data_IF_058101453157
#
_entry.id   IF_058101453157
#
_cell.length_a   1.000
_cell.length_b   1.000
_cell.length_c   1.000
_cell.angle_alpha   90.00
_cell.angle_beta   90.00
_cell.angle_gamma   90.00
#
_symmetry.space_group_name_H-M   'P 1'
#
loop_
_entity.id
_entity.type
_entity.pdbx_description
1 polymer ?
#
# COMPACT_ATOMS: atom_id res chain seq x y z
N UNK A 1 -18.76 0.33 -5.40
CA UNK A 1 -18.10 -0.09 -4.28
C UNK A 1 -16.59 -0.56 -4.94
N UNK A 2 -15.70 0.74 -4.75
CA UNK A 2 -14.15 0.52 -4.87
C UNK A 2 -13.56 -0.36 -3.69
N UNK A 3 -13.23 -1.43 -4.83
CA UNK A 3 -12.51 -2.81 -4.22
C UNK A 3 -10.90 -2.28 -4.46
N UNK A 4 -10.15 -2.27 -3.55
CA UNK A 4 -8.79 -3.11 -3.90
C UNK A 4 -8.15 -3.93 -3.62
N UNK A 5 -7.25 -4.62 -4.38
CA UNK A 5 -6.65 -5.41 -4.42
C UNK A 5 -5.27 -5.60 -4.31
N UNK A 6 -4.67 -6.61 -4.16
CA UNK A 6 -3.38 -6.66 -4.07
C UNK A 6 -2.75 -6.79 -5.42
N UNK A 7 -1.20 -6.91 -5.80
CA UNK A 7 -0.66 -7.22 -6.92
C UNK A 7 -0.94 -8.67 -7.77
N UNK A 8 -1.64 -9.66 -6.46
CA UNK A 8 -1.27 -11.45 -6.45
C UNK A 8 -2.35 -11.26 -7.06
N UNK A 9 -3.51 -10.51 -6.15
CA UNK A 9 -4.91 -10.75 -7.29
C UNK A 9 -5.54 -10.11 -8.24
N UNK A 10 -4.43 -9.37 -8.56
CA UNK A 10 -4.41 -8.98 -10.27
C UNK A 10 -3.87 -9.97 -10.72
N UNK A 11 -2.74 -10.06 -10.89
CA UNK A 11 -1.92 -11.16 -11.87
C UNK A 11 -2.56 -12.40 -11.52
N UNK A 12 -3.41 -13.11 -10.55
CA UNK A 12 -4.17 -13.78 -10.35
C UNK A 12 -5.98 -13.99 -11.60
N UNK A 13 -6.09 -12.53 -11.91
CA UNK A 13 -7.54 -12.75 -13.40
C UNK A 13 -6.75 -13.46 -14.33
N UNK A 14 -7.96 -13.60 -15.21
CA UNK A 14 -7.79 -14.55 -16.69
C UNK A 14 -7.89 -13.12 -17.59
N UNK A 15 -6.77 -13.77 -18.72
CA UNK A 15 -6.52 -12.41 -19.42
C UNK A 15 -5.02 -12.13 -20.30
N UNK A 16 -4.83 -11.42 -21.11
CA UNK A 16 -2.82 -10.74 -20.76
C UNK A 16 -2.94 -10.04 -19.91
N UNK A 17 -1.34 -9.90 -19.93
CA UNK A 17 -1.16 -9.10 -18.51
C UNK A 17 -1.58 -7.52 -18.90
N UNK A 18 -1.83 -6.81 -20.05
CA UNK A 18 -2.14 -6.31 -20.26
C UNK A 18 -3.95 -5.58 -19.95
N UNK A 19 -4.75 -6.83 -20.21
CA UNK A 19 -5.85 -6.97 -19.96
C UNK A 19 -6.82 -6.89 -18.27
N UNK A 20 -5.43 -7.27 -17.51
CA UNK A 20 -5.58 -6.99 -16.11
C UNK A 20 -4.88 -6.10 -15.31
N UNK A 21 -4.21 -5.35 -15.82
CA UNK A 21 -3.23 -4.30 -15.37
C UNK A 21 -4.11 -2.88 -15.89
N UNK A 22 -4.93 -2.80 -17.20
CA UNK A 22 -5.52 -1.87 -17.47
C UNK A 22 -7.05 -1.14 -16.59
N UNK A 23 -7.46 -2.42 -16.15
CA UNK A 23 -8.92 -2.24 -14.99
C UNK A 23 -8.51 -1.20 -13.60
N UNK A 24 -6.58 -1.08 -13.56
CA UNK A 24 -6.15 -0.46 -12.10
C UNK A 24 -6.41 1.37 -12.78
N UNK A 25 -7.52 1.81 -11.35
CA UNK A 25 -7.26 3.04 -11.94
C UNK A 25 -6.93 4.17 -10.71
N UNK A 26 -7.15 3.20 -9.29
CA UNK A 26 -6.40 3.76 -8.33
C UNK A 26 -5.50 2.99 -7.86
N UNK A 27 -3.72 3.40 -7.29
CA UNK A 27 -3.27 2.89 -6.37
C UNK A 27 -3.22 3.07 -5.24
N UNK A 28 -3.21 2.27 -4.10
CA UNK A 28 -2.92 2.70 -2.23
C UNK A 28 -1.83 2.62 -2.24
N UNK A 29 -0.82 2.96 -1.71
CA UNK A 29 0.58 2.86 -1.43
C UNK A 29 0.89 2.93 -0.37
N UNK A 30 1.66 1.80 0.63
CA UNK A 30 1.14 2.69 1.98
C UNK A 30 3.31 2.36 1.83
N UNK A 31 3.49 2.89 2.86
CA UNK A 31 5.29 2.89 3.30
C UNK A 31 5.54 2.53 4.89
N UNK A 32 6.22 1.88 5.25
CA UNK A 32 6.32 2.28 6.71
C UNK A 32 7.86 2.80 6.92
N UNK A 33 7.59 4.08 7.66
CA UNK A 33 9.00 4.60 7.54
C UNK A 33 9.48 3.83 9.01
N UNK A 34 11.30 4.07 9.17
CA UNK A 34 11.64 3.89 10.00
C UNK A 34 12.63 5.49 10.92
N UNK A 35 12.30 5.51 11.99
CA UNK A 35 12.76 7.10 12.62
C UNK A 35 14.36 6.59 12.03
N UNK A 36 15.42 7.86 12.15
CA UNK A 36 16.46 7.94 11.88
C UNK A 36 18.01 6.95 13.34
N UNK A 37 17.32 7.52 14.55
CA UNK A 37 17.94 7.43 15.59
C UNK A 37 16.55 5.81 16.28
N UNK A 38 17.38 5.45 17.43
CA UNK A 38 16.77 4.48 18.49
C UNK A 38 15.87 5.47 19.19
N UNK A 39 15.02 4.98 19.00
CA UNK A 39 13.77 5.70 20.56
C UNK A 39 14.51 4.96 22.16
N UNK A 40 14.75 5.91 22.76
CA UNK A 40 15.71 5.70 24.13
C UNK A 40 14.54 5.14 25.40
N UNK A 41 13.30 5.13 25.05
CA UNK A 41 12.12 4.28 25.68
C UNK A 41 12.19 3.09 24.93
N UNK A 42 12.31 2.50 24.09
CA UNK A 42 11.80 1.07 23.37
C UNK A 42 10.88 2.24 22.41
N UNK A 43 10.60 1.75 20.96
CA UNK A 43 10.20 2.26 19.95
C UNK A 43 8.62 1.53 20.19
N UNK A 44 8.53 0.44 20.90
CA UNK A 44 6.93 -0.33 21.20
C UNK A 44 6.53 -0.85 19.59
N UNK A 45 4.91 -0.92 19.69
CA UNK A 45 4.37 -1.09 18.64
C UNK A 45 3.99 0.21 17.72
N UNK A 46 4.14 -0.65 16.53
CA UNK A 46 3.74 0.76 15.01
C UNK A 46 2.75 -0.39 14.45
N UNK A 47 1.67 0.46 13.76
CA UNK A 47 0.89 -0.43 13.03
C UNK A 47 1.44 -0.62 11.54
N UNK A 48 1.94 -1.73 11.24
CA UNK A 48 1.55 -2.43 9.56
C UNK A 48 0.82 -1.40 8.70
N UNK A 49 1.65 -2.13 7.17
CA UNK A 49 0.78 -1.93 6.30
C UNK A 49 -0.50 -2.51 5.95
N UNK A 50 -1.03 -3.71 6.59
CA UNK A 50 -1.92 -4.50 6.89
C UNK A 50 -2.68 -4.46 8.01
N UNK A 51 -2.36 -3.27 9.05
CA UNK A 51 -2.94 -2.68 9.42
C UNK A 51 -2.79 -3.56 11.37
N UNK A 52 -2.40 -4.70 10.97
CA UNK A 52 -1.31 -4.92 12.60
C UNK A 52 -0.38 -4.57 13.25
N UNK A 53 -1.11 -4.23 14.57
CA UNK A 53 -0.17 -3.89 15.64
C UNK A 53 1.18 -4.86 15.41
N UNK A 54 2.52 -4.35 15.28
CA UNK A 54 3.64 -5.33 14.93
C UNK A 54 4.51 -4.59 16.26
N UNK A 55 5.60 -5.50 16.96
CA UNK A 55 6.28 -4.80 17.53
C UNK A 55 7.83 -3.92 17.00
N UNK A 56 8.08 -3.55 17.09
CA UNK A 56 9.71 -2.80 16.67
C UNK A 56 10.59 -3.51 17.05
N UNK A 57 11.88 -4.40 15.91
CA UNK A 57 12.51 -5.46 16.38
C UNK A 57 13.66 -4.64 16.65
N UNK A 58 13.95 -3.64 16.65
CA UNK A 58 15.61 -2.41 16.17
C UNK A 58 15.24 -1.21 17.33
N UNK A 59 14.77 -1.40 18.52
CA UNK A 59 14.62 -0.25 19.07
C UNK A 59 14.22 0.87 18.11
N UNK A 60 13.85 1.14 17.00
CA UNK A 60 13.40 2.30 16.14
C UNK A 60 12.23 2.35 16.35
N UNK A 61 11.53 3.99 16.04
CA UNK A 61 10.19 3.97 16.26
C UNK A 61 9.78 3.55 14.87
N UNK A 62 9.11 3.32 14.28
CA UNK A 62 8.38 2.98 13.11
C UNK A 62 6.97 4.07 12.69
N UNK A 63 6.28 4.39 11.60
CA UNK A 63 5.05 4.83 11.52
C UNK A 63 4.71 4.29 9.82
N UNK A 64 3.52 4.24 9.41
CA UNK A 64 3.19 3.67 8.44
C UNK A 64 2.57 5.27 7.76
N UNK A 65 2.39 5.15 6.65
CA UNK A 65 2.29 6.51 5.68
C UNK A 65 1.24 5.78 4.43
N UNK A 66 -0.12 6.21 4.46
CA UNK A 66 -0.84 5.72 3.18
C UNK A 66 -1.33 6.87 2.32
N UNK A 67 -1.09 6.23 1.38
CA UNK A 67 -1.65 7.34 0.32
C UNK A 67 -1.97 7.12 -1.01
N UNK A 68 -3.33 7.53 -1.04
CA UNK A 68 -3.91 7.03 -2.97
C UNK A 68 -3.72 8.09 -3.74
N UNK A 69 -3.28 7.39 -5.07
CA UNK A 69 -3.05 7.86 -6.23
C UNK A 69 -3.92 7.50 -7.31
N UNK A 70 -4.48 8.22 -8.16
CA UNK A 70 -5.22 8.07 -9.59
C UNK A 70 -4.31 7.78 -10.60
N UNK A 71 -4.54 7.22 -11.52
CA UNK A 71 -3.59 6.83 -12.40
C UNK A 71 -3.79 7.76 -13.92
N UNK A 72 -3.35 8.43 -14.06
CA UNK A 72 -3.46 9.42 -15.33
C UNK A 72 -3.83 8.95 -16.43
N UNK A 73 -3.10 8.22 -16.96
CA UNK A 73 -3.15 6.78 -18.33
C UNK A 73 -3.97 5.99 -18.28
N UNK A 74 -5.14 5.83 -17.58
CA UNK A 74 -5.96 5.36 -17.73
C UNK A 74 -7.13 6.13 -16.94
N UNK A 75 -7.07 7.25 -17.22
CA UNK A 75 -8.32 7.79 -16.60
C UNK A 75 -10.00 7.88 -17.92
N UNK A 76 -9.09 7.54 -19.48
CA UNK A 76 -10.42 7.29 -20.43
C UNK A 76 -11.68 6.68 -19.96
N UNK A 77 -11.15 5.74 -19.14
CA UNK A 77 -12.01 4.83 -18.13
C UNK A 77 -13.54 5.57 -17.57
N UNK A 78 -13.05 6.71 -17.16
CA UNK A 78 -14.31 7.26 -16.91
C UNK A 78 -15.24 8.25 -17.83
N UNK A 79 -15.61 7.56 -18.68
CA UNK A 79 -16.32 7.66 -19.62
C UNK A 79 -18.10 7.98 -18.50
N UNK A 80 -18.73 9.06 -19.03
CA UNK A 80 -20.31 9.44 -18.50
C UNK A 80 -20.80 8.25 -18.90
#
# INVERSE_FOLDING_TARGET
MTHYASSDEVDALAGTLEDKWSRVVNLRVCVVMRSQGADQAGAGNYIDCDGNSVASPDSHARRSFTAFYALRNRSGFLKP
#
